data_IF_202927743568
#
_entry.id   IF_202927743568
#
_cell.length_a   1.000
_cell.length_b   1.000
_cell.length_c   1.000
_cell.angle_alpha   90.00
_cell.angle_beta   90.00
_cell.angle_gamma   90.00
#
_symmetry.space_group_name_H-M   'P 1'
#
loop_
_entity.id
_entity.type
_entity.pdbx_description
1 polymer ?
#
# COMPACT_ATOMS: atom_id res chain seq x y z
N UNK A 1 30.60 -22.79 -2.38
CA UNK A 1 30.04 -23.03 -1.16
C UNK A 1 29.57 -21.65 -0.47
N UNK A 2 30.51 -20.35 -0.69
CA UNK A 2 30.32 -19.01 -0.23
C UNK A 2 28.92 -18.59 -0.94
N UNK A 3 28.98 -18.90 -2.18
CA UNK A 3 27.59 -18.45 -2.74
C UNK A 3 26.30 -19.08 -2.40
N UNK A 4 26.55 -20.12 -1.91
CA UNK A 4 24.96 -21.17 -1.26
C UNK A 4 24.88 -20.21 0.10
N UNK A 5 25.41 -20.25 0.52
CA UNK A 5 25.25 -19.37 2.43
C UNK A 5 25.14 -18.19 1.98
N UNK A 6 25.10 -17.10 1.72
CA UNK A 6 24.79 -15.87 0.91
C UNK A 6 23.61 -16.33 -0.10
N UNK A 7 23.30 -16.89 -0.65
CA UNK A 7 22.18 -17.24 -1.03
C UNK A 7 20.81 -17.47 0.34
N UNK A 8 21.29 -18.61 0.77
CA UNK A 8 20.22 -18.96 2.14
C UNK A 8 20.19 -17.69 2.89
N UNK A 9 21.17 -16.67 3.46
CA UNK A 9 21.10 -15.52 4.00
C UNK A 9 20.27 -14.41 3.56
N UNK A 10 20.31 -14.18 2.17
CA UNK A 10 19.38 -13.52 1.43
C UNK A 10 17.83 -13.70 2.12
N UNK A 11 17.72 -15.07 1.48
CA UNK A 11 16.49 -15.95 1.67
C UNK A 11 15.90 -15.80 2.97
N UNK A 12 16.48 -15.49 4.20
CA UNK A 12 16.26 -15.66 5.64
C UNK A 12 15.67 -14.19 5.67
N UNK A 13 16.46 -13.43 5.25
CA UNK A 13 16.24 -11.72 5.59
C UNK A 13 15.32 -11.16 4.68
N UNK A 14 14.93 -12.23 3.33
CA UNK A 14 13.67 -11.80 2.52
C UNK A 14 12.56 -12.48 3.47
N UNK A 15 12.35 -13.46 4.34
CA UNK A 15 11.34 -14.34 5.19
C UNK A 15 10.92 -13.23 6.58
N UNK A 16 11.98 -12.74 6.89
CA UNK A 16 12.15 -12.04 8.39
C UNK A 16 11.10 -10.67 8.20
N UNK A 17 11.27 -9.90 6.34
CA UNK A 17 10.70 -9.13 6.72
C UNK A 17 9.87 -9.51 5.79
N UNK A 18 9.37 -10.02 5.23
CA UNK A 18 7.58 -10.41 5.15
C UNK A 18 7.04 -10.82 6.05
N UNK A 19 7.61 -11.45 7.69
CA UNK A 19 7.13 -11.73 8.52
C UNK A 19 6.94 -10.25 9.33
N UNK A 20 7.83 -9.19 9.25
CA UNK A 20 7.57 -8.23 10.25
C UNK A 20 6.44 -7.36 9.10
N UNK A 21 6.28 -7.55 7.83
CA UNK A 21 5.26 -6.79 7.50
C UNK A 21 3.54 -7.23 7.89
N UNK A 22 3.86 -8.85 7.63
CA UNK A 22 2.41 -9.07 8.31
C UNK A 22 2.00 -8.87 9.61
N UNK A 23 3.32 -8.60 10.53
CA UNK A 23 2.79 -8.53 11.84
C UNK A 23 2.12 -6.90 11.88
N UNK A 24 3.05 -5.97 11.20
CA UNK A 24 3.17 -4.67 11.06
C UNK A 24 1.70 -4.38 10.38
N UNK A 25 1.30 -5.04 9.48
CA UNK A 25 -0.10 -5.19 8.98
C UNK A 25 -1.21 -5.66 10.22
N UNK A 26 -1.00 -6.45 10.20
CA UNK A 26 -2.01 -7.43 11.81
C UNK A 26 -2.13 -6.16 12.87
N UNK A 27 -1.35 -5.53 13.26
CA UNK A 27 -1.35 -4.38 14.37
C UNK A 27 -1.90 -3.49 13.84
N UNK A 28 -1.63 -2.89 12.77
CA UNK A 28 -2.58 -1.77 12.18
C UNK A 28 -4.15 -2.32 11.85
N UNK A 29 -4.26 -3.29 11.25
CA UNK A 29 -5.40 -3.77 11.28
C UNK A 29 -6.31 -4.02 13.02
N UNK A 30 -5.43 -4.81 13.78
CA UNK A 30 -6.10 -4.73 15.57
C UNK A 30 -6.68 -3.85 16.07
N UNK A 31 -5.39 -2.71 15.94
CA UNK A 31 -5.94 -1.60 16.61
C UNK A 31 -6.80 -0.18 15.95
N UNK A 32 -7.26 -0.41 14.56
CA UNK A 32 -7.79 0.17 13.97
C UNK A 32 -7.34 1.43 13.65
N UNK A 33 -6.04 1.40 13.61
CA UNK A 33 -5.23 3.19 12.78
C UNK A 33 -5.62 3.40 12.00
N UNK A 34 -6.42 3.02 10.61
CA UNK A 34 -7.08 3.22 9.80
C UNK A 34 -8.27 4.30 10.04
N UNK A 35 -8.97 3.93 10.87
CA UNK A 35 -10.22 4.50 11.51
C UNK A 35 -9.45 5.83 12.09
N UNK A 36 -8.70 5.99 13.23
CA UNK A 36 -8.10 7.03 13.50
C UNK A 36 -7.30 8.11 12.70
N UNK A 37 -6.82 7.42 11.38
CA UNK A 37 -6.16 8.51 10.32
C UNK A 37 -7.05 8.75 9.69
N UNK A 38 -8.77 8.26 9.49
CA UNK A 38 -9.92 8.47 8.63
C UNK A 38 -10.12 9.52 9.69
N UNK A 39 -10.41 9.57 10.62
CA UNK A 39 -11.07 10.51 11.81
C UNK A 39 -10.58 11.66 12.03
N UNK A 40 -8.92 11.70 11.72
CA UNK A 40 -8.24 13.01 11.66
C UNK A 40 -8.16 13.54 10.26
N UNK A 41 -8.48 12.77 9.57
CA UNK A 41 -8.72 13.60 8.20
C UNK A 41 -9.52 14.46 7.74
N UNK A 42 -10.91 13.52 8.29
CA UNK A 42 -12.27 14.20 8.14
C UNK A 42 -12.31 15.57 9.15
N UNK A 43 -11.26 16.03 9.88
CA UNK A 43 -11.39 17.25 10.89
C UNK A 43 -11.21 18.31 9.78
N UNK A 44 -9.95 17.62 8.49
CA UNK A 44 -9.31 19.14 8.38
C UNK A 44 -9.81 19.14 6.59
N UNK A 45 -10.24 18.25 6.19
CA UNK A 45 -10.64 17.58 4.33
C UNK A 45 -11.98 17.70 4.40
N UNK A 46 -13.10 18.74 4.27
CA UNK A 46 -14.36 18.69 4.39
C UNK A 46 -14.87 18.15 2.84
N UNK A 47 -14.12 18.18 1.52
CA UNK A 47 -14.41 17.90 -0.25
C UNK A 47 -13.93 16.14 -0.18
N UNK A 48 -15.00 15.23 0.08
CA UNK A 48 -15.12 13.99 0.05
C UNK A 48 -14.03 13.09 -1.23
N UNK A 49 -13.98 14.16 -2.31
CA UNK A 49 -13.19 13.25 -2.88
C UNK A 49 -11.61 13.32 -2.32
N UNK A 50 -11.70 14.28 -2.05
CA UNK A 50 -10.05 14.72 -1.72
C UNK A 50 -9.75 14.04 -0.61
N UNK A 51 -10.70 13.72 0.46
CA UNK A 51 -10.36 12.38 1.57
C UNK A 51 -10.40 11.39 1.02
N UNK A 52 -11.05 10.61 0.35
CA UNK A 52 -11.13 9.35 -0.39
C UNK A 52 -9.30 8.97 -0.94
N UNK A 53 -8.97 10.38 -1.62
CA UNK A 53 -7.60 10.33 -2.08
C UNK A 53 -6.45 9.89 -1.05
N UNK A 54 -6.50 10.89 -0.43
CA UNK A 54 -5.54 10.87 1.68
C UNK A 54 -5.45 9.28 1.74
N UNK A 55 -6.94 9.24 2.08
CA UNK A 55 -7.00 7.81 2.92
C UNK A 55 -6.62 6.64 1.86
N UNK A 56 -6.89 6.44 0.90
CA UNK A 56 -6.31 5.57 0.17
C UNK A 56 -4.92 5.63 -0.25
N UNK A 57 -4.69 7.02 -0.68
CA UNK A 57 -2.90 7.18 -0.95
C UNK A 57 -2.12 6.82 0.67
N UNK A 58 -2.51 6.96 1.73
CA UNK A 58 -2.07 6.38 3.28
C UNK A 58 -2.21 5.43 3.34
N UNK A 59 -3.68 4.41 3.21
CA UNK A 59 -3.67 3.22 2.87
C UNK A 59 -2.91 2.44 2.20
N UNK A 60 -2.39 2.99 0.63
CA UNK A 60 -1.72 2.21 -0.35
C UNK A 60 -0.15 1.92 -0.09
N UNK A 61 0.25 3.60 1.31
CA UNK A 61 1.83 2.87 1.88
C UNK A 61 1.77 1.91 2.48
N UNK A 62 0.78 1.79 3.33
CA UNK A 62 0.85 0.44 4.24
C UNK A 62 0.78 -1.25 3.64
N UNK A 63 2.05 -2.03 4.24
CA UNK A 63 1.72 -3.44 3.64
C UNK A 63 0.77 -4.43 4.29
N UNK A 64 -0.51 -4.03 3.95
CA UNK A 64 -1.95 -4.40 5.00
C UNK A 64 -2.46 -5.89 3.90
N UNK A 65 -2.21 -6.86 3.86
CA UNK A 65 -2.89 -7.88 3.19
C UNK A 65 -4.51 -7.40 3.60
N UNK A 66 -5.64 -7.82 2.20
CA UNK A 66 -6.77 -7.24 2.14
C UNK A 66 -7.37 -5.92 2.04
N UNK A 67 -6.33 -4.58 2.08
CA UNK A 67 -6.72 -3.30 1.88
C UNK A 67 -7.79 -2.91 1.08
N UNK A 68 -8.75 -3.75 0.46
CA UNK A 68 -9.88 -3.47 -0.05
C UNK A 68 -10.87 -3.49 1.08
N UNK A 69 -10.74 -4.48 1.72
CA UNK A 69 -12.04 -4.57 2.94
C UNK A 69 -11.74 -3.39 3.71
N UNK A 70 -10.34 -2.93 3.75
CA UNK A 70 -10.22 -1.78 4.58
C UNK A 70 -10.73 -0.69 4.11
N UNK A 71 -11.00 -0.18 2.99
CA UNK A 71 -11.92 0.75 2.21
C UNK A 71 -12.78 0.85 1.56
N UNK A 72 -13.34 -0.25 1.63
CA UNK A 72 -14.69 -0.70 1.37
C UNK A 72 -15.49 -0.01 2.58
N UNK A 73 -15.18 -0.25 3.87
CA UNK A 73 -16.30 0.84 4.75
C UNK A 73 -15.71 2.56 4.78
N UNK A 74 -15.21 3.02 4.10
CA UNK A 74 -14.88 3.96 3.75
C UNK A 74 -15.37 4.77 3.23
N UNK A 75 -15.37 3.98 1.57
CA UNK A 75 -16.03 4.69 0.51
C UNK A 75 -17.88 4.33 0.91
N UNK A 76 -18.50 3.50 2.00
CA UNK A 76 -19.71 3.17 2.29
C UNK A 76 -19.84 4.33 3.22
N UNK A 77 -18.93 4.71 3.87
CA UNK A 77 -19.20 6.40 4.85
C UNK A 77 -18.98 7.57 4.18
N UNK A 78 -18.24 8.09 2.77
CA UNK A 78 -17.92 9.08 2.31
C UNK A 78 -19.05 9.11 1.05
N UNK A 79 -18.86 7.73 0.18
CA UNK A 79 -19.63 8.16 -1.02
C UNK A 79 -21.06 8.34 -0.94
N UNK A 80 -21.90 9.44 -2.01
CA UNK A 80 -22.89 9.69 -2.17
C UNK A 80 -23.35 8.54 -2.25
N UNK A 81 -24.88 8.36 -2.36
CA UNK A 81 -25.75 7.15 -2.72
C UNK A 81 -26.23 7.09 -3.95
N UNK A 82 -25.98 8.00 -4.46
CA UNK A 82 -25.72 7.66 -5.97
C UNK A 82 -24.98 7.02 -6.32
N UNK A 83 -25.52 5.58 -7.12
CA UNK A 83 -25.16 4.23 -7.37
C UNK A 83 -23.58 5.24 -8.75
N UNK A 84 -23.84 5.99 -9.38
CA UNK A 84 -23.14 6.52 -10.69
C UNK A 84 -22.20 6.79 -9.67
N UNK A 85 -22.25 7.90 -9.23
CA UNK A 85 -21.46 8.42 -8.15
C UNK A 85 -20.37 7.74 -7.06
N UNK A 86 -21.34 7.14 -6.96
CA UNK A 86 -20.16 5.85 -6.02
C UNK A 86 -19.41 4.91 -7.08
N UNK A 87 -19.80 5.32 -7.90
CA UNK A 87 -18.95 4.28 -8.70
C UNK A 87 -17.34 4.77 -8.91
N UNK A 88 -17.51 6.32 -9.19
CA UNK A 88 -16.85 6.89 -9.46
C UNK A 88 -15.37 7.25 -8.24
N UNK A 89 -16.21 6.89 -7.54
CA UNK A 89 -15.47 7.30 -5.89
C UNK A 89 -14.85 5.77 -5.57
N UNK A 90 -15.12 4.79 -5.81
CA UNK A 90 -14.35 3.50 -6.15
C UNK A 90 -13.30 3.82 -7.26
N UNK A 91 -13.44 4.01 -7.97
CA UNK A 91 -12.14 4.37 -9.02
C UNK A 91 -11.12 5.52 -8.84
N UNK A 92 -11.72 6.40 -8.23
CA UNK A 92 -10.50 6.99 -7.31
C UNK A 92 -9.93 6.09 -6.75
N UNK A 93 -10.46 5.73 -5.44
CA UNK A 93 -10.08 5.27 -4.31
C UNK A 93 -8.99 3.56 -4.79
N UNK A 94 -9.28 3.29 -5.96
CA UNK A 94 -8.54 2.13 -6.87
C UNK A 94 -7.27 2.65 -6.97
N UNK A 95 -7.42 3.82 -7.87
CA UNK A 95 -6.42 4.31 -8.59
C UNK A 95 -5.26 5.29 -7.62
N UNK A 96 -5.94 5.33 -6.27
CA UNK A 96 -5.05 6.15 -5.18
C UNK A 96 -4.42 4.92 -4.23
N UNK A 97 -5.12 4.29 -3.99
CA UNK A 97 -4.40 2.74 -3.69
C UNK A 97 -3.27 2.01 -4.20
N UNK A 98 -3.25 1.81 -5.15
CA UNK A 98 -2.82 1.15 -5.86
C UNK A 98 -1.40 2.04 -6.49
N UNK A 99 -1.08 3.07 -6.63
CA UNK A 99 0.12 4.35 -6.76
C UNK A 99 1.22 3.61 -6.43
N UNK A 100 1.55 2.40 -5.33
CA UNK A 100 2.18 2.00 -4.85
C UNK A 100 3.22 0.98 -4.96
N UNK A 101 2.12 0.28 -6.25
CA UNK A 101 3.07 -0.65 -7.64
C UNK A 101 4.15 -0.56 -7.99
N UNK A 102 4.47 1.00 -8.17
CA UNK A 102 5.52 1.87 -9.08
C UNK A 102 6.60 2.26 -8.10
N UNK A 103 6.61 2.52 -6.82
CA UNK A 103 7.86 3.14 -6.06
C UNK A 103 7.70 2.27 -4.43
N UNK A 104 6.90 1.80 -4.21
CA UNK A 104 6.96 1.57 -2.79
C UNK A 104 8.16 0.26 -2.59
N UNK A 105 9.49 0.01 -1.48
CA UNK A 105 10.20 -0.84 -1.05
C UNK A 105 9.81 -1.89 -0.69
N UNK A 106 8.69 -1.49 -0.16
CA UNK A 106 7.05 -2.26 0.81
C UNK A 106 6.89 -3.48 -0.20
N UNK A 107 6.64 -3.43 -1.42
CA UNK A 107 5.71 -3.87 -2.46
C UNK A 107 6.55 -4.80 -3.26
N UNK A 108 6.03 -6.37 -3.46
CA UNK A 108 6.39 -7.46 -3.61
C UNK A 108 6.49 -6.90 -5.20
N UNK A 109 6.12 -6.80 -6.09
CA UNK A 109 6.17 -5.99 -7.36
C UNK A 109 7.49 -5.19 -7.81
N UNK A 110 7.72 -4.62 -6.23
CA UNK A 110 9.11 -3.98 -6.72
C UNK A 110 10.66 -4.94 -6.37
N UNK A 111 10.19 -5.58 -4.79
CA UNK A 111 11.59 -6.04 -4.30
C UNK A 111 11.65 -7.34 -5.21
N UNK A 112 11.20 -8.31 -6.21
CA UNK A 112 11.09 -9.26 -6.85
C UNK A 112 12.11 -9.39 -7.89
N UNK A 113 11.76 -8.03 -8.94
CA UNK A 113 12.11 -7.91 -9.76
C UNK A 113 13.38 -7.34 -9.63
N UNK A 114 13.96 -6.96 -8.34
CA UNK A 114 15.19 -6.26 -8.33
C UNK A 114 15.97 -7.45 -7.38
N UNK A 115 15.45 -8.43 -6.38
CA UNK A 115 15.72 -9.26 -5.82
C UNK A 115 16.24 -10.25 -7.24
N UNK A 116 15.54 -10.34 -8.73
CA UNK A 116 15.91 -11.52 -9.72
C UNK A 116 17.00 -11.03 -10.55
N UNK A 117 17.00 -9.58 -10.70
CA UNK A 117 17.89 -8.58 -11.40
C UNK A 117 18.77 -8.20 -10.97
N UNK A 118 19.18 -8.25 -9.56
CA UNK A 118 20.53 -7.72 -8.56
C UNK A 118 20.38 -6.44 -9.27
N UNK A 119 19.59 -5.16 -9.36
CA UNK A 119 19.74 -4.45 -9.17
C UNK A 119 18.75 -3.67 -8.07
N UNK A 120 19.40 -2.18 -7.84
CA UNK A 120 19.27 -1.50 -6.51
C UNK A 120 18.07 -0.80 -6.90
N UNK A 121 17.43 -0.47 -5.40
CA UNK A 121 15.85 0.19 -5.40
C UNK A 121 16.22 1.55 -6.39
N UNK A 122 17.58 2.51 -6.28
CA UNK A 122 17.88 3.70 -7.22
C UNK A 122 17.60 3.19 -8.53
N UNK A 123 18.03 2.49 -9.27
CA UNK A 123 18.16 2.02 -10.55
C UNK A 123 16.98 1.00 -10.54
N UNK A 124 15.63 0.54 -9.91
CA UNK A 124 14.20 -0.07 -10.25
C UNK A 124 13.62 1.12 -10.49
N UNK A 125 13.24 2.11 -9.72
CA UNK A 125 12.74 3.62 -9.90
C UNK A 125 13.54 4.53 -11.16
N UNK A 126 14.48 4.36 -11.16
CA UNK A 126 14.97 4.71 -12.83
C UNK A 126 13.97 4.20 -13.87
N UNK A 127 14.06 3.22 -13.88
CA UNK A 127 13.22 2.59 -14.98
C UNK A 127 12.02 2.14 -14.98
N UNK A 128 11.03 2.68 -13.24
CA UNK A 128 9.30 2.51 -13.64
C UNK A 128 8.90 4.21 -13.41
N UNK A 129 10.37 5.43 -13.39
CA UNK A 129 9.74 6.36 -13.65
C UNK A 129 10.60 7.21 -14.77
N UNK A 130 10.22 6.82 -15.80
CA UNK A 130 11.08 7.43 -17.01
C UNK A 130 10.71 8.92 -17.25
N UNK A 131 11.80 9.75 -16.65
CA UNK A 131 11.75 11.45 -17.35
C UNK A 131 10.59 11.64 -17.66
#
# INVERSE_FOLDING_TARGET
>A
MIDILESIAKKELYMGYIFGIMIIGGYIRQYHVLDDVYSLAKRYVKDARIMIIITSLIGGVLPIPGRVALSAPLLDAIAPPDKKKRSNFGIIDYLSTHHYYWWSPLEKTIILPMAALGITYGQMLTYTFPY
#
